data_IF_608221469115
#
_entry.id   IF_608221469115
#
_cell.length_a   1.000
_cell.length_b   1.000
_cell.length_c   1.000
_cell.angle_alpha   90.00
_cell.angle_beta   90.00
_cell.angle_gamma   90.00
#
_symmetry.space_group_name_H-M   'P 1'
#
loop_
_entity.id
_entity.type
_entity.pdbx_description
1 polymer ?
#
# COMPACT_ATOMS: atom_id res chain seq x y z
N UNK A 1 -2.96 18.96 -7.40
CA UNK A 1 -2.83 18.47 -6.32
C UNK A 1 -4.27 17.04 -6.20
N UNK A 2 -3.60 15.97 -5.38
CA UNK A 2 -5.21 15.15 -5.60
C UNK A 2 -6.12 15.04 -4.69
N UNK A 3 -6.97 15.32 -5.13
CA UNK A 3 -8.63 15.95 -4.14
C UNK A 3 -9.17 14.35 -3.46
N UNK A 4 -8.95 13.49 -4.28
CA UNK A 4 -10.17 12.14 -4.28
C UNK A 4 -9.05 11.43 -3.27
N UNK A 5 -10.10 10.69 -2.30
CA UNK A 5 -9.04 9.70 -1.37
C UNK A 5 -10.09 8.31 -1.11
N UNK A 6 -9.55 7.37 -1.39
CA UNK A 6 -9.50 6.27 -0.65
C UNK A 6 -9.53 6.18 0.83
N UNK A 7 -11.21 5.28 1.10
CA UNK A 7 -11.29 5.73 3.00
C UNK A 7 -11.80 4.51 3.41
N UNK A 8 -11.58 3.60 4.39
CA UNK A 8 -12.31 2.33 4.76
C UNK A 8 -13.05 2.35 5.94
N UNK A 9 -13.98 1.81 6.44
CA UNK A 9 -14.59 2.16 7.69
C UNK A 9 -13.60 1.85 8.81
N UNK A 10 -14.03 1.83 9.97
CA UNK A 10 -13.28 1.22 11.10
C UNK A 10 -13.11 -0.03 11.22
N UNK A 11 -11.79 -0.43 11.14
CA UNK A 11 -11.43 -1.82 11.01
C UNK A 11 -10.11 -2.25 11.80
N UNK A 12 -9.85 -3.45 12.18
CA UNK A 12 -9.18 -3.88 12.84
C UNK A 12 -7.82 -3.63 11.84
N UNK A 13 -7.91 -4.62 10.54
CA UNK A 13 -6.97 -4.45 9.86
C UNK A 13 -7.17 -4.04 8.62
N UNK A 14 -7.91 -2.83 7.73
CA UNK A 14 -8.70 -2.51 6.76
C UNK A 14 -7.01 -2.68 5.64
N UNK A 15 -7.56 -2.91 4.83
CA UNK A 15 -6.45 -3.07 3.58
C UNK A 15 -7.24 -2.82 2.02
N UNK A 16 -6.23 -2.34 1.17
CA UNK A 16 -6.98 -1.79 0.30
C UNK A 16 -5.51 -2.91 -1.08
N UNK A 17 -6.40 -3.31 -2.07
CA UNK A 17 -5.97 -4.58 -2.80
C UNK A 17 -6.13 -3.92 -4.22
N UNK A 18 -4.78 -3.95 -5.20
CA UNK A 18 -4.85 -3.37 -6.78
C UNK A 18 -4.71 -4.78 -7.25
N UNK A 19 -5.04 -5.23 -8.25
CA UNK A 19 -5.30 -5.89 -9.13
C UNK A 19 -4.25 -5.09 -10.66
N UNK A 20 -3.36 -5.47 -11.02
CA UNK A 20 -2.30 -4.97 -12.24
C UNK A 20 -3.03 -5.54 -13.35
N UNK A 21 -3.87 -6.68 -13.23
CA UNK A 21 -4.41 -6.92 -14.62
C UNK A 21 -3.53 -8.28 -15.56
N UNK A 22 -2.21 -7.95 -14.99
CA UNK A 22 -1.02 -8.91 -15.45
C UNK A 22 0.46 -8.89 -14.64
N UNK A 23 1.45 -10.02 -15.12
CA UNK A 23 2.34 -10.51 -13.69
C UNK A 23 3.48 -9.05 -14.36
N UNK A 24 3.86 -8.64 -13.12
CA UNK A 24 4.85 -7.53 -12.99
C UNK A 24 6.18 -7.99 -12.15
N UNK A 25 7.63 -7.52 -12.75
CA UNK A 25 8.33 -7.81 -11.35
C UNK A 25 8.65 -6.24 -11.32
N UNK A 26 8.26 -6.36 -10.10
CA UNK A 26 7.95 -4.99 -9.13
C UNK A 26 9.26 -4.63 -7.88
N UNK A 27 9.47 -3.18 -8.16
CA UNK A 27 11.04 -2.91 -7.43
C UNK A 27 10.53 -1.58 -6.18
N UNK A 28 9.28 -1.17 -6.73
CA UNK A 28 9.03 0.33 -5.86
C UNK A 28 7.41 -0.13 -5.95
N UNK A 29 6.95 0.55 -4.20
CA UNK A 29 5.70 0.72 -4.43
C UNK A 29 5.94 2.41 -3.58
N UNK A 30 4.83 3.71 -4.06
CA UNK A 30 4.80 4.51 -3.22
C UNK A 30 3.23 4.54 -2.77
N UNK A 31 2.82 4.98 -1.35
CA UNK A 31 1.48 5.75 -1.48
C UNK A 31 1.39 7.03 -0.59
N UNK A 32 0.59 7.84 -0.55
CA UNK A 32 0.58 9.60 -0.60
C UNK A 32 -0.52 8.69 0.28
N UNK A 33 -0.77 9.83 1.72
CA UNK A 33 -0.89 9.86 2.85
C UNK A 33 -2.12 11.11 2.41
N UNK A 34 -3.25 11.39 3.06
CA UNK A 34 -3.88 12.59 2.65
C UNK A 34 -3.62 13.91 2.91
N UNK A 35 -3.68 14.51 1.91
CA UNK A 35 -3.39 15.85 1.89
C UNK A 35 -3.80 16.89 2.21
N UNK A 36 -5.31 17.08 3.14
CA UNK A 36 -6.14 17.85 3.80
C UNK A 36 -5.98 17.65 5.10
N UNK A 37 -5.77 16.57 6.07
CA UNK A 37 -5.59 16.36 6.94
C UNK A 37 -5.24 15.19 6.98
N UNK A 38 -5.25 14.53 8.50
CA UNK A 38 -5.60 13.09 9.01
C UNK A 38 -4.48 11.79 8.53
N UNK A 39 -3.26 12.42 7.88
CA UNK A 39 -2.12 11.31 7.35
C UNK A 39 -1.73 10.44 8.31
N UNK A 40 -2.04 10.94 10.03
CA UNK A 40 -1.80 9.84 10.73
C UNK A 40 -2.60 8.55 10.79
N UNK A 41 -3.65 8.52 9.77
CA UNK A 41 -4.71 7.25 9.68
C UNK A 41 -4.01 6.06 9.06
N UNK A 42 -2.99 7.01 8.13
CA UNK A 42 -2.08 5.72 7.62
C UNK A 42 -0.77 5.45 8.36
N UNK A 43 -0.86 4.43 8.80
CA UNK A 43 0.17 3.98 10.27
C UNK A 43 0.66 2.39 9.75
N UNK A 44 1.86 1.73 10.55
CA UNK A 44 1.81 0.72 10.61
C UNK A 44 1.28 -0.32 8.76
N UNK A 45 1.81 0.19 7.84
CA UNK A 45 1.61 -0.60 6.70
C UNK A 45 2.19 -1.74 6.45
N UNK A 46 1.60 -2.93 5.82
CA UNK A 46 2.24 -3.60 5.10
C UNK A 46 1.89 -3.42 3.72
N UNK A 47 3.30 -3.86 3.00
CA UNK A 47 3.29 -3.57 1.77
C UNK A 47 3.61 -5.37 1.02
N UNK A 48 2.61 -5.55 0.22
CA UNK A 48 2.04 -7.37 -0.07
C UNK A 48 2.21 -7.23 -1.50
N UNK A 49 3.35 -8.22 -2.05
CA UNK A 49 2.95 -8.60 -3.88
C UNK A 49 2.56 -10.30 -3.99
N UNK A 50 1.93 -10.66 -4.66
CA UNK A 50 1.85 -12.16 -5.02
C UNK A 50 1.08 -12.03 -6.12
N UNK A 51 1.21 -13.52 -6.65
CA UNK A 51 0.77 -13.80 -8.17
C UNK A 51 -0.99 -14.69 -7.58
N UNK A 52 -0.95 -14.86 -6.65
CA UNK A 52 -2.52 -14.91 -5.61
C UNK A 52 -2.89 -14.50 -4.55
N UNK A 53 -4.34 -14.22 -4.36
CA UNK A 53 -4.53 -13.26 -3.52
C UNK A 53 -4.60 -13.98 -2.08
N UNK A 54 -4.13 -14.79 -1.88
CA UNK A 54 -4.10 -16.01 -0.71
C UNK A 54 -2.64 -16.21 0.02
N UNK A 55 -1.74 -16.02 -1.08
CA UNK A 55 -0.31 -16.27 -0.99
C UNK A 55 0.59 -14.68 -1.66
N UNK A 56 0.70 -13.74 -1.03
CA UNK A 56 1.11 -12.60 -1.04
C UNK A 56 2.51 -12.83 -0.10
N UNK A 57 3.76 -11.66 -0.46
CA UNK A 57 5.06 -11.79 -0.04
C UNK A 57 5.39 -10.24 0.91
N UNK A 58 5.81 -10.26 1.43
CA UNK A 58 6.39 -8.77 2.25
C UNK A 58 7.45 -8.26 1.11
N UNK A 59 6.76 -7.17 0.25
CA UNK A 59 7.60 -6.15 -0.22
C UNK A 59 8.50 -5.52 0.84
N UNK A 60 7.57 -4.69 1.63
CA UNK A 60 8.34 -4.14 2.36
C UNK A 60 7.24 -3.37 3.83
N UNK A 61 7.59 -2.83 4.77
CA UNK A 61 7.14 -1.93 5.72
C UNK A 61 7.23 -1.05 6.16
N UNK A 62 6.57 -0.01 6.51
CA UNK A 62 5.85 1.24 7.00
C UNK A 62 6.07 1.24 8.60
N UNK A 63 6.76 1.93 9.78
CA UNK A 63 6.28 1.60 10.79
C UNK A 63 5.69 3.38 11.47
N UNK A 64 5.07 3.48 11.95
CA UNK A 64 4.42 4.50 12.87
C UNK A 64 3.56 5.47 11.57
N UNK A 65 3.46 6.34 12.25
CA UNK A 65 2.08 6.60 11.38
C UNK A 65 2.51 8.04 10.22
N UNK A 66 2.16 8.30 9.26
CA UNK A 66 2.71 9.37 8.18
C UNK A 66 1.86 10.87 8.68
N UNK A 67 3.24 11.39 8.37
CA UNK A 67 2.41 12.97 7.94
C UNK A 67 1.42 13.46 7.47
N UNK A 68 0.57 14.37 7.43
CA UNK A 68 -0.46 15.09 6.12
C UNK A 68 0.33 15.13 5.02
N UNK A 69 -0.04 14.67 3.86
CA UNK A 69 0.42 14.85 2.45
C UNK A 69 1.79 13.96 2.36
N UNK A 70 2.10 13.19 3.28
CA UNK A 70 3.55 12.13 3.41
C UNK A 70 3.67 11.78 2.14
N UNK A 71 4.45 11.15 1.10
CA UNK A 71 4.48 10.53 0.15
C UNK A 71 5.89 9.54 1.17
N UNK A 72 5.35 7.69 1.29
CA UNK A 72 6.03 6.92 1.56
C UNK A 72 6.61 5.99 0.58
N UNK A 73 7.51 5.68 0.30
CA UNK A 73 8.19 4.37 -0.63
C UNK A 73 9.06 3.60 0.04
N UNK A 74 8.38 2.42 -0.43
CA UNK A 74 8.99 0.90 -0.49
C UNK A 74 9.55 0.40 -1.42
N UNK A 75 10.86 -0.25 -1.30
CA UNK A 75 11.96 -1.09 -2.28
C UNK A 75 11.06 -2.37 -2.17
N UNK A 76 11.03 -3.14 -3.03
CA UNK A 76 10.65 -4.43 -2.87
C UNK A 76 12.38 -5.11 -2.98
N UNK A 77 12.68 -6.55 -2.27
CA UNK A 77 13.59 -7.24 -2.61
C UNK A 77 13.66 -7.82 -4.33
N UNK A 78 14.98 -7.87 -4.52
CA UNK A 78 14.92 -8.48 -5.81
C UNK A 78 14.33 -9.47 -6.18
N UNK A 79 13.66 -9.16 -7.43
CA UNK A 79 12.89 -10.20 -8.29
C UNK A 79 11.66 -10.17 -7.60
N UNK A 80 11.20 -9.50 -7.00
CA UNK A 80 9.77 -9.50 -6.44
C UNK A 80 8.55 -9.44 -7.66
N UNK A 81 7.69 -10.35 -7.57
CA UNK A 81 6.86 -10.79 -8.61
C UNK A 81 5.67 -11.22 -8.49
N UNK A 82 4.42 -10.10 -9.41
CA UNK A 82 3.00 -10.36 -8.60
C UNK A 82 2.34 -9.62 -9.66
N UNK A 83 1.11 -10.28 -9.57
CA UNK A 83 -0.39 -9.01 -10.26
C UNK A 83 -0.82 -8.44 -9.40
N UNK A 84 -1.13 -9.04 -8.10
CA UNK A 84 -1.28 -8.05 -6.70
C UNK A 84 -1.06 -7.50 -5.89
N UNK A 85 -1.35 -6.40 -5.69
CA UNK A 85 -0.16 -5.58 -4.52
C UNK A 85 -1.33 -5.17 -3.54
N UNK A 86 -1.06 -5.03 -2.43
CA UNK A 86 -1.73 -5.10 -1.29
C UNK A 86 -1.50 -4.30 -0.19
N UNK A 87 -2.02 -3.07 0.43
CA UNK A 87 -1.60 -1.82 1.57
C UNK A 87 -2.28 -2.75 2.44
N UNK A 88 -1.84 -2.91 3.82
CA UNK A 88 -2.88 -3.34 5.22
C UNK A 88 -2.10 -2.41 6.19
N UNK A 89 -2.98 -2.35 6.98
CA UNK A 89 -2.41 -1.61 8.38
C UNK A 89 -2.66 -3.29 9.55
N UNK A 90 -1.52 -3.29 10.04
CA UNK A 90 -1.04 -4.18 10.47
C UNK A 90 -1.53 -4.11 12.41
N UNK A 91 -0.99 -2.91 12.76
CA UNK A 91 -1.32 -2.71 13.96
C UNK A 91 -2.10 -1.86 14.81
N UNK A 92 -2.64 -1.95 16.22
CA UNK A 92 -3.78 -1.28 16.24
C UNK A 92 -5.19 -1.84 16.04
N UNK A 93 -6.36 -1.53 16.75
CA UNK A 93 -7.74 -2.53 16.83
C UNK A 93 -8.80 -1.45 16.08
N UNK A 94 -8.77 -0.17 15.64
CA UNK A 94 -9.74 0.77 15.20
C UNK A 94 -9.32 1.42 14.27
N UNK A 95 -8.76 0.94 12.90
CA UNK A 95 -8.03 1.67 12.22
C UNK A 95 -8.72 2.23 10.60
N UNK A 96 -8.48 3.15 9.99
CA UNK A 96 -9.12 3.85 8.82
C UNK A 96 -7.87 3.94 7.93
N UNK A 97 -7.82 2.77 6.80
CA UNK A 97 -6.67 2.75 5.47
C UNK A 97 -7.13 3.86 4.86
N UNK A 98 -6.51 5.20 4.83
CA UNK A 98 -6.48 6.19 3.68
C UNK A 98 -5.46 6.38 3.36
N UNK A 99 -5.66 7.00 1.65
CA UNK A 99 -4.73 7.32 1.05
C UNK A 99 -5.43 8.08 -0.82
N UNK A 100 -4.12 9.08 -0.60
CA UNK A 100 -4.58 9.68 -2.11
C UNK A 100 -4.05 9.34 -3.32
N UNK A 101 -3.17 8.46 -2.94
CA UNK A 101 -2.94 7.78 -4.27
C UNK A 101 -2.06 6.50 -4.26
N UNK A 102 -2.29 5.60 -4.92
CA UNK A 102 -0.61 4.67 -4.89
C UNK A 102 -0.18 4.25 -5.88
N UNK A 103 1.15 3.97 -6.15
CA UNK A 103 1.78 4.32 -6.94
C UNK A 103 2.39 2.63 -6.57
N UNK A 104 2.27 1.73 -8.06
CA UNK A 104 3.18 0.46 -8.48
C UNK A 104 4.30 0.73 -9.49
N UNK A 105 5.54 0.88 -8.85
CA UNK A 105 6.75 0.52 -10.37
C UNK A 105 7.14 -0.96 -10.57
N UNK A 106 6.82 -1.18 -11.75
CA UNK A 106 7.38 -2.60 -12.34
C UNK A 106 7.83 -2.79 -13.84
N UNK A 107 8.03 -3.76 -14.00
CA UNK A 107 8.12 -3.74 -15.76
C UNK A 107 6.76 -5.20 -15.75
N UNK A 108 6.44 -5.21 -16.86
CA UNK A 108 5.72 -6.17 -17.35
C UNK A 108 6.37 -7.46 -17.61
N UNK A 109 5.88 -8.24 -17.21
CA UNK A 109 6.94 -10.02 -17.68
C UNK A 109 5.62 -10.70 -18.08
N UNK A 110 5.81 -11.06 -19.58
CA UNK A 110 4.98 -11.90 -20.31
C UNK A 110 4.89 -13.37 -19.63
#
# INVERSE_FOLDING_TARGET
MFSDYIHTLVEKSPWLRIDLGARYQIHEIEVFARSDCCGYQLHDVDFRVGMKIHKMHLCGHFTGHASTGQRIVVFCPSNTTGRYVQLQIVAGNSNYLTSAEVLVWGKHVY
#
